data_IF_773196084858
#
_entry.id   IF_773196084858
#
_cell.length_a   1.000
_cell.length_b   1.000
_cell.length_c   1.000
_cell.angle_alpha   90.00
_cell.angle_beta   90.00
_cell.angle_gamma   90.00
#
_symmetry.space_group_name_H-M   'P 1'
#
loop_
_entity.id
_entity.type
_entity.pdbx_description
1 polymer ?
#
# COMPACT_ATOMS: atom_id res chain seq x y z
N UNK A 1 7.56 84.30 69.02
CA UNK A 1 7.05 85.18 67.87
C UNK A 1 7.03 84.44 66.38
N UNK A 2 5.94 83.49 66.01
CA UNK A 2 6.02 83.39 64.60
C UNK A 2 6.96 83.06 64.02
N UNK A 3 6.92 82.00 62.89
CA UNK A 3 5.31 81.71 62.24
C UNK A 3 6.28 80.40 61.09
N UNK A 4 5.74 79.30 61.13
CA UNK A 4 5.56 78.80 60.09
C UNK A 4 5.56 78.59 58.64
N UNK A 5 5.83 77.64 57.99
CA UNK A 5 5.29 76.72 56.55
C UNK A 5 6.64 75.98 56.10
N UNK A 6 6.55 74.92 55.41
CA UNK A 6 5.37 74.58 54.91
C UNK A 6 5.72 73.28 53.62
N UNK A 7 5.08 72.10 54.47
CA UNK A 7 5.57 71.17 53.26
C UNK A 7 4.72 71.06 52.32
N UNK A 8 5.63 70.49 50.76
CA UNK A 8 4.79 70.11 49.96
C UNK A 8 6.16 69.43 48.54
N UNK A 9 5.62 68.71 48.42
CA UNK A 9 6.84 68.28 46.89
C UNK A 9 7.60 66.38 47.33
N UNK A 10 6.53 65.71 47.62
CA UNK A 10 6.85 63.93 47.47
C UNK A 10 5.83 63.07 47.14
N UNK A 11 5.37 63.33 45.90
CA UNK A 11 4.62 62.50 45.39
C UNK A 11 4.06 62.35 43.96
N UNK A 12 4.82 62.25 43.02
CA UNK A 12 5.06 61.32 41.65
C UNK A 12 6.06 60.89 40.74
N UNK A 13 6.53 59.61 41.53
CA UNK A 13 7.16 59.02 40.63
C UNK A 13 7.14 57.12 40.94
N UNK A 14 5.77 57.14 41.24
CA UNK A 14 5.87 55.17 41.33
C UNK A 14 4.47 54.79 40.29
N UNK A 15 4.11 55.23 39.42
CA UNK A 15 2.98 54.82 38.50
C UNK A 15 3.34 54.40 37.00
N UNK A 16 4.79 54.58 37.03
CA UNK A 16 5.16 54.24 35.40
C UNK A 16 6.29 52.88 35.01
N UNK A 17 6.38 52.00 36.10
CA UNK A 17 6.91 50.73 36.22
C UNK A 17 6.17 49.56 36.34
N UNK A 18 4.91 49.57 36.42
CA UNK A 18 4.01 48.50 36.75
C UNK A 18 3.35 48.39 35.27
N UNK A 19 3.41 48.72 34.20
CA UNK A 19 2.57 49.03 32.68
C UNK A 19 3.72 47.82 32.02
N UNK A 20 4.68 47.86 32.41
CA UNK A 20 5.54 46.82 31.22
C UNK A 20 5.92 45.65 31.44
N UNK A 21 5.30 44.93 32.45
CA UNK A 21 5.76 43.42 33.13
C UNK A 21 4.25 42.80 32.17
N UNK A 22 3.25 43.19 32.00
CA UNK A 22 2.07 42.55 31.84
C UNK A 22 1.62 42.37 30.31
N UNK A 23 2.32 42.52 29.22
CA UNK A 23 2.50 42.48 27.86
C UNK A 23 3.29 41.52 27.39
N UNK A 24 3.88 40.38 27.90
CA UNK A 24 5.14 39.07 27.63
C UNK A 24 4.60 38.40 27.89
N UNK A 25 3.27 37.54 28.24
CA UNK A 25 2.61 36.60 28.68
C UNK A 25 1.48 35.82 27.73
N UNK A 26 1.57 37.09 27.19
CA UNK A 26 0.47 36.08 25.92
C UNK A 26 0.78 36.14 24.49
N UNK A 27 1.65 34.92 24.46
CA UNK A 27 2.21 34.27 23.01
C UNK A 27 2.64 32.71 23.27
N UNK A 28 1.58 31.99 24.20
CA UNK A 28 1.43 30.88 24.24
C UNK A 28 1.16 30.46 23.30
N UNK A 29 1.44 30.07 21.96
CA UNK A 29 1.27 29.60 21.05
C UNK A 29 -0.12 28.72 20.76
N UNK A 30 -0.89 29.14 20.02
CA UNK A 30 -2.34 28.30 20.37
C UNK A 30 -1.97 27.24 19.25
N UNK A 31 -1.75 25.94 20.12
CA UNK A 31 -1.65 24.68 19.32
C UNK A 31 -2.77 24.45 18.42
N UNK A 32 -2.66 24.55 17.28
CA UNK A 32 -4.13 24.40 16.63
C UNK A 32 -4.08 23.00 16.27
N UNK A 33 -5.77 22.46 16.46
CA UNK A 33 -5.77 21.27 16.73
C UNK A 33 -4.70 20.43 15.92
N UNK A 34 -4.09 19.16 16.45
CA UNK A 34 -3.65 18.38 15.55
C UNK A 34 -4.12 17.88 14.47
N UNK A 35 -3.44 17.81 13.11
CA UNK A 35 -3.85 17.76 12.16
C UNK A 35 -4.34 15.88 12.43
N UNK A 36 -5.79 15.61 11.63
CA UNK A 36 -6.14 14.17 11.69
C UNK A 36 -5.77 13.56 10.95
N UNK A 37 -5.40 12.66 11.47
CA UNK A 37 -3.94 11.03 11.06
C UNK A 37 -5.36 9.94 11.02
N UNK A 38 -4.60 9.08 10.03
CA UNK A 38 -5.62 7.90 9.62
C UNK A 38 -6.16 7.20 10.81
N UNK A 39 -4.97 6.91 12.07
CA UNK A 39 -5.02 5.58 12.45
C UNK A 39 -4.49 4.87 11.95
N UNK A 40 -4.08 3.38 12.50
CA UNK A 40 -3.74 2.10 12.12
C UNK A 40 -4.22 1.35 12.95
N UNK A 41 -5.29 0.00 12.05
CA UNK A 41 -5.47 -0.22 11.18
C UNK A 41 -6.65 1.17 10.53
N UNK A 42 -6.18 1.35 9.37
CA UNK A 42 -6.40 2.37 8.08
C UNK A 42 -8.25 1.77 8.03
N UNK A 43 -8.48 0.34 7.62
CA UNK A 43 -10.04 0.19 7.25
C UNK A 43 -10.46 -0.93 8.54
N UNK A 44 -11.67 -0.98 9.06
CA UNK A 44 -12.30 -1.57 9.85
C UNK A 44 -12.63 -3.24 9.37
N UNK A 45 -12.16 -4.09 9.75
CA UNK A 45 -12.46 -5.54 10.05
C UNK A 45 -10.89 -5.88 9.36
N UNK A 46 -11.13 -7.42 9.08
CA UNK A 46 -9.84 -7.98 8.59
C UNK A 46 -9.98 -7.92 7.49
N UNK A 47 -8.36 -7.24 6.73
CA UNK A 47 -8.18 -7.35 5.40
C UNK A 47 -6.72 -7.09 5.44
N UNK A 48 -6.31 -8.09 4.29
CA UNK A 48 -4.74 -8.22 4.03
C UNK A 48 -4.55 -8.03 2.75
N UNK A 49 -3.28 -7.74 1.83
CA UNK A 49 -2.74 -7.76 1.08
C UNK A 49 -3.27 -6.69 0.26
N UNK A 50 -2.78 -5.34 0.48
CA UNK A 50 -3.71 -4.51 0.30
C UNK A 50 -3.03 -3.78 -1.29
N UNK A 51 -3.73 -3.83 -2.05
CA UNK A 51 -3.11 -2.89 -3.32
C UNK A 51 -3.79 -1.62 -3.32
N UNK A 52 -2.89 -0.85 -3.45
CA UNK A 52 -3.12 0.48 -3.21
C UNK A 52 -2.83 1.50 -4.91
N UNK A 53 -3.71 1.98 -5.20
CA UNK A 53 -4.18 2.67 -6.52
C UNK A 53 -4.13 4.56 -6.28
N UNK A 54 -3.82 5.55 -7.41
CA UNK A 54 -4.24 6.44 -7.28
C UNK A 54 -5.73 6.40 -8.44
N UNK A 55 -6.36 7.19 -8.79
CA UNK A 55 -7.21 7.31 -10.13
C UNK A 55 -8.00 8.51 -9.93
N UNK A 56 -7.62 9.65 -11.07
CA UNK A 56 -8.15 10.55 -10.73
C UNK A 56 -7.59 11.91 -9.61
N UNK A 57 -7.97 12.39 -8.65
CA UNK A 57 -8.30 12.87 -7.16
C UNK A 57 -8.39 11.77 -6.07
N UNK A 58 -8.41 11.20 -6.50
CA UNK A 58 -8.96 9.64 -5.48
C UNK A 58 -8.11 8.98 -4.79
N UNK A 59 -7.42 8.22 -3.82
CA UNK A 59 -7.11 7.50 -3.03
C UNK A 59 -8.08 5.90 -3.42
N UNK A 60 -7.44 4.87 -3.54
CA UNK A 60 -8.22 3.37 -3.68
C UNK A 60 -7.25 2.32 -2.60
N UNK A 61 -7.92 1.85 -2.08
CA UNK A 61 -7.87 -0.07 -1.67
C UNK A 61 -8.41 -0.54 -1.93
N UNK A 62 -7.43 -1.68 -2.67
CA UNK A 62 -8.06 -3.33 -3.05
C UNK A 62 -7.68 -4.03 -2.09
N UNK A 63 -8.29 -4.74 -0.68
CA UNK A 63 -7.45 -5.47 0.27
C UNK A 63 -8.19 -6.90 -0.37
N UNK A 64 -7.55 -8.50 0.44
CA UNK A 64 -7.86 -9.39 0.26
C UNK A 64 -8.82 -9.46 1.49
N UNK A 65 -10.04 -10.07 1.56
CA UNK A 65 -10.94 -10.37 2.73
C UNK A 65 -10.12 -11.14 3.43
N UNK A 66 -9.76 -10.87 4.90
CA UNK A 66 -8.89 -11.63 5.07
C UNK A 66 -9.71 -12.95 6.50
N UNK A 67 -9.94 -13.65 6.08
CA UNK A 67 -10.99 -15.26 6.63
C UNK A 67 -10.27 -16.18 6.26
N UNK A 68 -10.99 -17.25 6.75
CA UNK A 68 -10.99 -18.92 5.94
C UNK A 68 -11.06 -18.90 4.82
N UNK A 69 -10.15 -19.72 3.96
CA UNK A 69 -10.13 -19.64 2.52
C UNK A 69 -12.06 -20.35 1.81
N UNK A 70 -12.74 -20.61 2.30
CA UNK A 70 -14.39 -21.29 1.99
C UNK A 70 -14.74 -19.77 1.91
N UNK A 71 -14.51 -18.55 2.98
CA UNK A 71 -14.96 -17.46 3.01
C UNK A 71 -14.55 -16.47 2.22
N UNK A 72 -13.26 -16.41 1.60
CA UNK A 72 -12.76 -15.15 0.52
C UNK A 72 -13.08 -15.53 -0.74
N UNK A 73 -14.84 -15.13 -0.85
CA UNK A 73 -15.57 -15.60 -1.95
C UNK A 73 -16.08 -14.37 -2.78
N UNK A 74 -15.00 -12.96 -1.98
CA UNK A 74 -15.28 -11.72 -3.14
C UNK A 74 -14.45 -10.37 -2.33
N UNK A 75 -14.39 -9.36 -3.05
CA UNK A 75 -13.41 -8.62 -2.72
C UNK A 75 -14.43 -7.00 -2.71
N UNK A 76 -14.09 -6.35 -1.73
CA UNK A 76 -14.51 -4.73 -1.36
C UNK A 76 -12.98 -4.00 -2.02
N UNK A 77 -13.62 -2.34 -1.91
CA UNK A 77 -12.61 -1.39 -2.41
C UNK A 77 -12.85 -0.46 -1.37
N UNK A 78 -12.26 0.44 -1.27
CA UNK A 78 -12.64 1.46 -0.25
C UNK A 78 -11.29 2.75 -0.96
N UNK A 79 -12.23 3.47 -0.64
CA UNK A 79 -11.79 5.53 -1.56
C UNK A 79 -11.45 6.33 -0.49
N UNK A 80 -10.81 7.07 -1.01
CA UNK A 80 -10.14 8.36 0.04
C UNK A 80 -9.91 9.34 -0.45
N UNK A 81 -10.14 10.54 -0.22
CA UNK A 81 -10.00 11.70 -0.81
C UNK A 81 -8.70 12.57 -0.19
N UNK A 82 -8.54 11.78 1.11
CA UNK A 82 -7.27 12.17 1.75
C UNK A 82 -6.30 11.33 2.87
N UNK A 83 -6.18 9.84 2.66
CA UNK A 83 -5.72 8.96 3.64
C UNK A 83 -6.29 9.01 4.32
N UNK A 84 -7.23 9.62 5.45
CA UNK A 84 -8.23 9.41 6.78
C UNK A 84 -9.13 8.96 6.43
N UNK A 85 -10.01 9.87 5.74
CA UNK A 85 -12.02 9.00 5.59
C UNK A 85 -11.33 8.44 4.61
N UNK A 86 -11.75 7.15 4.65
CA UNK A 86 -12.42 5.99 3.83
C UNK A 86 -13.90 5.43 3.46
N UNK A 87 -14.28 5.37 2.54
CA UNK A 87 -15.55 4.82 2.32
C UNK A 87 -15.16 3.76 1.91
N UNK A 88 -16.32 2.33 1.71
CA UNK A 88 -16.48 1.03 1.62
C UNK A 88 -17.18 1.13 0.50
N UNK A 89 -16.82 0.46 -0.20
CA UNK A 89 -17.04 -0.28 -1.50
C UNK A 89 -17.36 -1.73 -1.74
N UNK A 90 -18.67 -2.27 -0.90
CA UNK A 90 -18.65 -3.47 -0.63
C UNK A 90 -19.29 -4.30 -2.21
N UNK A 91 -18.35 -5.79 -2.27
CA UNK A 91 -18.85 -6.76 -3.52
C UNK A 91 -17.73 -6.45 -4.50
N UNK A 92 -17.25 -5.71 -4.85
CA UNK A 92 -17.01 -5.09 -6.05
C UNK A 92 -16.56 -6.17 -7.30
N UNK A 93 -15.93 -7.20 -6.76
CA UNK A 93 -16.24 -8.63 -8.07
C UNK A 93 -16.56 -9.42 -6.47
N UNK A 94 -17.28 -10.55 -6.98
CA UNK A 94 -17.59 -12.06 -6.21
C UNK A 94 -17.29 -13.33 -7.30
N UNK A 95 -16.91 -14.43 -6.75
CA UNK A 95 -17.33 -15.30 -7.45
C UNK A 95 -18.48 -15.77 -8.13
N UNK A 96 -19.65 -15.06 -7.61
CA UNK A 96 -20.88 -15.48 -8.75
C UNK A 96 -20.73 -14.65 -10.03
N UNK A 97 -19.35 -13.71 -9.94
CA UNK A 97 -19.28 -13.00 -11.30
C UNK A 97 -17.87 -14.03 -12.17
N UNK A 98 -17.32 -14.66 -11.59
CA UNK A 98 -16.19 -15.56 -11.84
C UNK A 98 -16.38 -16.92 -12.08
N UNK A 99 -17.36 -17.75 -13.49
CA UNK A 99 -17.52 -19.06 -13.55
C UNK A 99 -16.58 -19.90 -13.02
N UNK A 100 -15.42 -19.52 -13.00
CA UNK A 100 -14.41 -20.83 -12.98
C UNK A 100 -13.69 -20.52 -11.26
N UNK A 101 -13.55 -19.59 -10.22
CA UNK A 101 -13.64 -18.92 -9.19
C UNK A 101 -14.68 -19.53 -8.28
N UNK A 102 -14.15 -20.31 -7.18
CA UNK A 102 -15.15 -20.79 -5.92
C UNK A 102 -14.69 -20.22 -4.82
N UNK A 103 -13.98 -19.67 -4.33
CA UNK A 103 -13.04 -19.08 -2.63
C UNK A 103 -11.70 -19.48 -3.11
N UNK A 104 -10.96 -18.43 -2.32
CA UNK A 104 -9.33 -18.02 -2.11
C UNK A 104 -9.22 -16.93 -3.20
N UNK A 105 -10.30 -15.63 -2.91
CA UNK A 105 -9.80 -14.63 -4.02
C UNK A 105 -9.11 -14.08 -3.55
N UNK A 106 -7.50 -13.68 -3.90
CA UNK A 106 -6.57 -12.77 -3.37
C UNK A 106 -6.17 -11.85 -3.43
N UNK A 107 -5.32 -11.06 -3.28
CA UNK A 107 -3.67 -10.44 -4.01
C UNK A 107 -4.38 -9.36 -5.16
N UNK A 108 -5.47 -8.94 -4.64
CA UNK A 108 -6.21 -7.88 -6.19
C UNK A 108 -4.61 -7.04 -6.60
N UNK A 109 -4.74 -6.55 -7.63
CA UNK A 109 -3.95 -5.43 -8.40
C UNK A 109 -4.54 -5.02 -9.34
N UNK A 110 -5.14 -3.63 -9.54
CA UNK A 110 -6.14 -2.96 -10.60
C UNK A 110 -5.70 -1.39 -11.11
N UNK A 111 -5.61 -1.77 -12.07
CA UNK A 111 -4.95 -0.54 -13.33
C UNK A 111 -6.42 -0.09 -14.23
N UNK A 112 -5.90 1.42 -14.60
CA UNK A 112 -6.70 1.99 -15.30
C UNK A 112 -6.22 2.23 -16.63
N UNK A 113 -6.93 1.46 -17.90
CA UNK A 113 -6.44 1.26 -19.24
C UNK A 113 -7.62 2.36 -20.12
N UNK A 114 -7.85 3.47 -20.52
CA UNK A 114 -8.38 3.77 -21.75
C UNK A 114 -9.74 4.02 -20.98
N UNK A 115 -9.87 4.25 -19.81
CA UNK A 115 -11.08 4.93 -19.40
C UNK A 115 -11.96 3.49 -18.49
N UNK A 116 -11.33 2.60 -18.59
CA UNK A 116 -11.57 1.38 -17.75
C UNK A 116 -10.55 0.79 -16.93
N UNK A 117 -11.40 -0.03 -16.16
CA UNK A 117 -10.45 -0.78 -14.57
C UNK A 117 -10.72 -1.99 -15.15
N UNK A 118 -9.32 -2.18 -15.08
CA UNK A 118 -8.96 -4.38 -15.02
C UNK A 118 -8.34 -4.42 -13.74
N UNK A 119 -9.11 -5.08 -12.91
CA UNK A 119 -8.93 -6.30 -11.55
C UNK A 119 -8.56 -7.70 -11.98
N UNK A 120 -7.32 -7.52 -11.75
CA UNK A 120 -6.65 -8.76 -11.73
C UNK A 120 -6.35 -9.49 -10.16
N UNK A 121 -6.60 -10.52 -10.70
CA UNK A 121 -6.62 -11.90 -8.64
C UNK A 121 -6.28 -12.83 -8.57
N UNK A 122 -6.08 -13.95 -7.87
CA UNK A 122 -5.58 -14.81 -7.54
C UNK A 122 -6.75 -15.46 -7.02
N UNK A 123 -7.34 -16.78 -7.51
CA UNK A 123 -8.41 -17.65 -7.16
C UNK A 123 -8.29 -19.24 -6.86
N UNK A 124 -8.81 -20.00 -5.72
CA UNK A 124 -8.79 -21.52 -5.78
C UNK A 124 -7.40 -21.94 -5.30
N UNK A 125 -6.57 -21.38 -5.23
CA UNK A 125 -5.16 -21.39 -4.13
C UNK A 125 -4.70 -22.93 -4.79
N UNK A 126 -4.02 -23.16 -6.24
CA UNK A 126 -3.90 -24.26 -6.88
C UNK A 126 -2.71 -25.07 -6.24
N UNK A 127 -2.62 -25.86 -6.12
CA UNK A 127 -1.31 -27.10 -5.84
C UNK A 127 -0.76 -27.57 -6.97
N UNK A 128 -1.97 -27.55 -8.44
CA UNK A 128 -0.87 -28.19 -9.30
C UNK A 128 -1.36 -27.92 -10.46
N UNK A 129 -0.96 -28.10 -11.75
CA UNK A 129 -1.67 -27.27 -13.36
C UNK A 129 -2.92 -28.61 -13.31
N UNK A 130 -3.16 -29.80 -12.79
CA UNK A 130 -4.88 -30.40 -13.02
C UNK A 130 -5.68 -29.48 -11.95
N UNK A 131 -5.23 -28.82 -11.19
CA UNK A 131 -6.61 -27.75 -10.22
C UNK A 131 -6.59 -26.70 -11.59
N UNK A 132 -8.54 -26.24 -11.40
CA UNK A 132 -8.85 -25.11 -12.03
C UNK A 132 -8.91 -23.67 -10.97
N UNK A 133 -7.63 -22.72 -11.25
CA UNK A 133 -7.72 -21.90 -10.64
C UNK A 133 -6.14 -21.24 -11.05
N UNK A 134 -5.66 -20.00 -10.42
CA UNK A 134 -4.75 -19.13 -10.54
C UNK A 134 -5.15 -18.05 -10.68
N UNK A 135 -4.73 -16.95 -11.76
CA UNK A 135 -4.87 -15.67 -12.01
C UNK A 135 -5.71 -15.27 -12.68
N UNK A 136 -6.63 -14.31 -12.38
CA UNK A 136 -7.84 -14.12 -13.65
C UNK A 136 -7.48 -12.96 -13.53
N UNK A 137 -8.49 -12.08 -14.77
CA UNK A 137 -8.68 -10.54 -14.47
C UNK A 137 -10.24 -10.54 -15.19
N UNK A 138 -10.32 -9.41 -14.22
CA UNK A 138 -12.33 -8.59 -14.30
C UNK A 138 -12.51 -7.56 -14.99
N UNK A 139 -13.45 -6.70 -15.73
CA UNK A 139 -13.29 -5.08 -15.79
C UNK A 139 -14.46 -4.49 -15.71
N UNK A 140 -14.48 -3.60 -15.58
CA UNK A 140 -15.77 -2.56 -14.84
C UNK A 140 -15.29 -1.14 -15.41
N UNK A 141 -16.75 -0.44 -15.70
CA UNK A 141 -16.30 0.80 -15.82
C UNK A 141 -16.03 2.04 -14.81
N UNK A 142 -16.30 1.50 -13.52
CA UNK A 142 -15.63 2.48 -12.48
C UNK A 142 -14.97 1.49 -11.46
N UNK A 143 -13.70 2.06 -10.47
CA UNK A 143 -13.20 1.71 -9.71
C UNK A 143 -13.43 0.30 -8.85
N UNK A 144 -14.87 1.54 -7.82
CA UNK A 144 -16.29 0.83 -7.69
C UNK A 144 -16.60 -0.22 -8.20
N UNK A 145 -16.22 -0.96 -9.13
CA UNK A 145 -17.40 -2.05 -10.13
C UNK A 145 -18.48 -1.67 -10.61
N UNK A 146 -19.39 -2.85 -10.53
CA UNK A 146 -19.03 -4.25 -10.47
C UNK A 146 -17.97 -4.44 -11.92
N UNK A 147 -17.75 -5.45 -11.11
CA UNK A 147 -16.41 -5.79 -12.29
C UNK A 147 -16.85 -7.38 -12.76
N UNK A 148 -16.60 -7.59 -13.87
CA UNK A 148 -17.25 -9.10 -14.49
C UNK A 148 -15.85 -9.60 -14.91
N UNK A 149 -15.96 -11.01 -14.77
CA UNK A 149 -14.48 -11.83 -15.78
C UNK A 149 -14.47 -11.45 -17.11
N UNK A 150 -13.38 -11.41 -17.26
CA UNK A 150 -12.80 -10.73 -18.75
C UNK A 150 -13.14 -11.98 -20.12
N UNK A 151 -12.07 -12.84 -19.13
CA UNK A 151 -12.17 -14.20 -19.84
C UNK A 151 -13.05 -15.66 -19.90
N UNK A 152 -13.50 -15.51 -18.75
CA UNK A 152 -14.40 -16.66 -18.05
C UNK A 152 -13.36 -17.81 -17.84
N UNK A 153 -12.16 -17.88 -17.93
CA UNK A 153 -10.99 -18.47 -17.28
C UNK A 153 -9.78 -18.12 -16.97
N UNK A 154 -8.88 -18.92 -15.99
CA UNK A 154 -8.04 -18.00 -15.70
C UNK A 154 -6.56 -17.60 -16.54
N UNK A 155 -5.77 -16.41 -16.71
CA UNK A 155 -5.59 -15.78 -17.26
C UNK A 155 -4.02 -16.30 -17.65
N UNK A 156 -3.72 -16.49 -16.07
CA UNK A 156 -2.31 -17.83 -15.86
C UNK A 156 -2.87 -18.54 -14.68
N UNK A 157 -3.08 -20.15 -15.08
CA UNK A 157 -3.66 -21.31 -14.56
C UNK A 157 -3.17 -22.41 -14.58
N UNK A 158 -0.85 -21.96 -14.80
CA UNK A 158 -0.57 -23.23 -14.42
C UNK A 158 0.77 -22.64 -14.21
N UNK A 159 1.94 -23.63 -13.08
CA UNK A 159 2.77 -23.03 -12.61
C UNK A 159 4.16 -22.79 -13.97
N UNK A 160 5.05 -21.44 -13.76
CA UNK A 160 6.00 -21.40 -14.45
C UNK A 160 7.39 -21.18 -13.77
N UNK A 161 8.22 -21.81 -14.08
CA UNK A 161 9.09 -21.46 -12.87
C UNK A 161 9.28 -22.06 -11.62
N UNK A 162 8.24 -23.06 -11.42
CA UNK A 162 8.04 -23.42 -9.79
C UNK A 162 7.21 -22.57 -8.96
N UNK A 163 6.84 -21.25 -9.77
CA UNK A 163 5.95 -20.07 -9.18
C UNK A 163 4.54 -20.39 -9.20
N UNK A 164 3.90 -21.09 -8.09
CA UNK A 164 2.14 -20.83 -7.87
C UNK A 164 2.01 -19.49 -8.35
N UNK A 165 1.12 -19.36 -9.34
CA UNK A 165 0.37 -18.33 -10.15
C UNK A 165 -0.70 -17.58 -9.15
N UNK A 166 0.06 -16.61 -8.13
CA UNK A 166 -0.77 -16.05 -7.10
C UNK A 166 -0.35 -14.70 -6.76
N UNK A 167 -0.48 -13.40 -6.05
CA UNK A 167 -0.11 -12.37 -5.89
C UNK A 167 0.62 -11.55 -6.98
N UNK A 168 -0.49 -11.07 -8.20
CA UNK A 168 -0.21 -10.51 -9.08
C UNK A 168 0.12 -9.02 -8.71
N UNK A 169 1.30 -8.54 -9.51
CA UNK A 169 1.36 -6.98 -9.74
C UNK A 169 1.14 -6.15 -10.69
N UNK A 170 0.37 -5.32 -11.56
CA UNK A 170 0.56 -5.03 -13.28
C UNK A 170 0.70 -3.48 -12.78
N UNK A 171 1.12 -3.43 -13.91
CA UNK A 171 2.23 -2.14 -14.16
C UNK A 171 2.46 -1.14 -15.91
N UNK A 172 2.13 -0.27 -15.86
CA UNK A 172 2.63 0.16 -17.35
C UNK A 172 3.74 0.81 -17.04
N UNK A 173 4.86 0.34 -17.90
CA UNK A 173 6.73 0.63 -18.27
C UNK A 173 6.28 2.51 -18.69
N UNK A 174 7.41 3.25 -18.62
CA UNK A 174 7.57 4.13 -19.43
C UNK A 174 7.09 4.22 -21.40
N UNK A 175 7.59 3.27 -21.94
CA UNK A 175 7.56 2.73 -22.89
C UNK A 175 6.05 2.08 -23.56
N UNK A 176 5.40 2.12 -22.26
CA UNK A 176 3.92 1.88 -22.62
C UNK A 176 3.49 0.27 -22.68
N UNK A 177 4.53 -0.60 -22.52
CA UNK A 177 4.11 -2.06 -22.24
C UNK A 177 3.93 -2.49 -20.68
N UNK A 178 2.81 -2.88 -20.75
CA UNK A 178 2.34 -3.89 -19.12
C UNK A 178 2.78 -4.85 -19.51
N UNK A 179 3.34 -5.17 -18.22
CA UNK A 179 3.74 -6.14 -17.14
C UNK A 179 3.39 -6.40 -16.35
N UNK A 180 3.32 -7.38 -15.78
CA UNK A 180 2.69 -8.37 -14.67
C UNK A 180 4.11 -9.28 -13.89
N UNK A 181 4.29 -9.14 -12.39
CA UNK A 181 4.77 -10.00 -11.53
C UNK A 181 3.53 -10.45 -10.96
N UNK A 182 4.64 -12.05 -10.49
CA UNK A 182 3.43 -12.86 -10.00
C UNK A 182 4.63 -13.93 -9.10
N UNK A 183 4.03 -14.51 -8.19
CA UNK A 183 4.43 -15.57 -7.78
C UNK A 183 4.51 -15.96 -6.44
N UNK A 184 3.97 -17.13 -5.90
CA UNK A 184 4.22 -18.14 -4.97
C UNK A 184 5.18 -18.56 -4.54
N UNK A 185 5.36 -19.64 -3.41
CA UNK A 185 5.87 -20.76 -3.20
C UNK A 185 7.78 -19.89 -3.58
N UNK A 186 8.21 -19.20 -3.30
CA UNK A 186 9.47 -18.83 -3.18
C UNK A 186 10.50 -18.60 -4.82
N UNK A 187 9.25 -18.49 -5.67
CA UNK A 187 9.30 -18.08 -7.06
C UNK A 187 8.63 -16.59 -7.77
N UNK A 188 9.40 -16.35 -7.85
CA UNK A 188 8.84 -15.01 -8.55
C UNK A 188 8.61 -14.89 -10.88
N UNK A 189 7.84 -14.84 -11.20
CA UNK A 189 7.83 -14.74 -12.52
C UNK A 189 7.54 -12.96 -13.29
N UNK A 190 8.12 -12.29 -14.30
CA UNK A 190 7.63 -11.32 -14.66
C UNK A 190 6.94 -11.64 -16.09
N UNK A 191 5.83 -11.36 -16.37
CA UNK A 191 5.74 -10.98 -17.97
C UNK A 191 4.86 -10.18 -18.50
N UNK A 192 5.19 -10.13 -20.02
CA UNK A 192 4.41 -9.00 -20.65
C UNK A 192 2.83 -9.17 -21.16
N UNK A 193 2.26 -7.97 -20.66
CA UNK A 193 1.17 -8.64 -21.35
C UNK A 193 0.74 -8.11 -22.85
N UNK A 194 -0.05 -8.68 -22.73
CA UNK A 194 -1.47 -8.05 -24.12
C UNK A 194 -1.74 -6.62 -24.01
N UNK A 195 -1.86 -5.78 -24.78
CA UNK A 195 -2.50 -4.95 -24.36
C UNK A 195 -3.95 -4.34 -24.20
N UNK A 196 -4.77 -5.64 -24.70
CA UNK A 196 -6.31 -6.27 -24.16
C UNK A 196 -6.30 -6.88 -23.08
N UNK A 197 -4.81 -7.19 -21.85
CA UNK A 197 -4.91 -7.94 -21.04
C UNK A 197 -5.90 -9.62 -21.02
N UNK A 198 -5.70 -9.83 -22.28
CA UNK A 198 -6.14 -11.29 -22.90
C UNK A 198 -5.31 -12.37 -22.61
N UNK A 199 -3.75 -11.94 -22.35
CA UNK A 199 -3.22 -12.97 -22.39
C UNK A 199 -1.56 -12.49 -22.87
N UNK A 200 -0.39 -12.89 -22.84
CA UNK A 200 1.13 -12.95 -22.30
C UNK A 200 1.51 -12.67 -23.47
N UNK A 201 2.58 -12.22 -23.88
CA UNK A 201 3.11 -11.66 -25.07
C UNK A 201 4.62 -12.04 -24.88
N UNK A 202 5.61 -12.74 -25.81
CA UNK A 202 6.68 -12.68 -25.60
C UNK A 202 7.90 -11.45 -25.20
N UNK A 203 8.94 -11.90 -24.26
CA UNK A 203 10.09 -10.17 -24.27
C UNK A 203 10.91 -10.28 -25.13
N UNK A 204 11.64 -9.31 -25.44
CA UNK A 204 12.41 -9.35 -26.78
C UNK A 204 13.29 -10.42 -26.84
N UNK A 205 13.40 -11.36 -25.64
CA UNK A 205 14.57 -12.64 -25.77
C UNK A 205 13.47 -13.69 -26.34
N UNK A 206 12.25 -13.63 -26.73
CA UNK A 206 11.02 -14.79 -27.09
C UNK A 206 10.59 -15.27 -25.71
N UNK A 207 11.13 -15.03 -24.48
CA UNK A 207 10.59 -15.71 -23.41
C UNK A 207 9.45 -15.77 -22.84
N UNK A 208 8.45 -15.99 -22.53
CA UNK A 208 7.08 -15.74 -21.85
C UNK A 208 7.44 -15.32 -20.71
N UNK A 209 7.77 -16.73 -19.83
CA UNK A 209 7.56 -16.44 -18.49
C UNK A 209 8.87 -16.05 -18.38
N UNK A 210 9.48 -14.96 -17.70
CA UNK A 210 11.02 -14.91 -17.19
C UNK A 210 11.28 -15.09 -15.56
N UNK A 211 11.62 -15.88 -15.02
CA UNK A 211 12.13 -15.87 -13.64
C UNK A 211 12.71 -14.73 -13.12
N UNK A 212 12.57 -13.82 -12.02
CA UNK A 212 13.25 -12.70 -11.83
C UNK A 212 13.33 -12.92 -10.07
N UNK A 213 13.14 -13.82 -9.61
CA UNK A 213 13.30 -14.47 -7.86
C UNK A 213 14.37 -14.07 -7.75
N UNK A 214 14.48 -12.62 -6.46
CA UNK A 214 15.90 -12.20 -5.71
C UNK A 214 15.74 -13.62 -4.90
N UNK A 215 17.05 -13.77 -4.87
CA UNK A 215 17.86 -14.71 -3.81
C UNK A 215 18.11 -13.72 -2.51
N UNK A 216 18.53 -14.51 -1.23
CA UNK A 216 18.00 -15.71 -0.89
C UNK A 216 16.46 -16.17 -0.14
N UNK A 217 15.36 -14.91 0.16
CA UNK A 217 14.44 -14.71 1.11
C UNK A 217 13.36 -14.48 0.58
N UNK A 218 13.11 -14.30 -0.80
CA UNK A 218 11.71 -14.32 -1.77
C UNK A 218 10.87 -15.59 -1.37
N UNK A 219 9.20 -14.85 -0.99
CA UNK A 219 8.66 -15.98 -0.73
C UNK A 219 7.08 -15.89 -1.53
N UNK A 220 7.25 -14.28 -1.65
CA UNK A 220 5.54 -14.06 -2.83
C UNK A 220 5.31 -11.88 -2.11
N UNK A 221 4.08 -11.76 -2.62
CA UNK A 221 3.92 -10.12 -2.57
C UNK A 221 4.69 -9.26 -3.45
N UNK A 222 4.62 -9.60 -4.11
CA UNK A 222 5.78 -8.72 -5.79
C UNK A 222 5.50 -7.42 -5.75
N UNK A 223 5.81 -6.61 -5.68
CA UNK A 223 5.13 -5.33 -6.24
C UNK A 223 6.57 -4.33 -7.08
N UNK A 224 6.65 -3.62 -7.92
CA UNK A 224 7.65 -2.72 -8.44
C UNK A 224 6.95 -1.07 -8.65
N UNK A 225 7.81 -0.39 -8.63
CA UNK A 225 7.93 0.72 -9.05
C UNK A 225 8.62 1.86 -9.82
N UNK A 226 8.95 2.41 -10.20
CA UNK A 226 9.99 3.57 -11.00
C UNK A 226 10.28 4.65 -9.66
N UNK A 227 11.25 4.94 -9.58
CA UNK A 227 11.79 6.36 -8.88
C UNK A 227 13.17 6.29 -9.92
N UNK A 228 13.52 7.61 -10.10
CA UNK A 228 14.95 8.66 -10.27
C UNK A 228 15.31 7.55 -11.54
N UNK A 229 14.44 7.31 -12.47
CA UNK A 229 14.48 6.39 -13.75
C UNK A 229 15.27 5.09 -13.31
N UNK A 230 15.03 3.99 -12.05
CA UNK A 230 15.26 2.97 -11.49
C UNK A 230 14.07 2.12 -10.86
N UNK A 231 14.21 0.88 -10.87
CA UNK A 231 13.11 -0.07 -10.49
C UNK A 231 13.74 -0.31 -9.35
N UNK A 232 12.18 -0.41 -8.74
CA UNK A 232 12.16 -0.74 -6.82
C UNK A 232 11.30 -1.79 -7.14
N UNK A 233 12.49 -2.97 -6.88
CA UNK A 233 11.54 -4.52 -6.98
C UNK A 233 11.22 -4.84 -5.39
N UNK A 234 10.28 -4.71 -4.95
CA UNK A 234 9.56 -5.15 -3.37
C UNK A 234 8.73 -6.43 -3.06
N UNK A 235 8.98 -7.58 -1.86
CA UNK A 235 8.15 -8.49 -2.28
C UNK A 235 8.71 -9.04 -0.81
N UNK A 236 7.86 -9.99 -0.34
CA UNK A 236 7.49 -10.26 1.35
C UNK A 236 8.35 -11.94 1.34
N UNK A 237 8.66 -11.60 2.77
CA UNK A 237 10.09 -12.83 3.23
C UNK A 237 9.31 -13.08 4.37
N UNK A 238 9.72 -14.71 4.86
CA UNK A 238 9.41 -14.94 5.75
C UNK A 238 7.39 -15.88 5.31
N UNK A 239 6.90 -16.55 6.88
CA UNK A 239 5.63 -16.82 6.03
C UNK A 239 4.78 -15.77 6.55
N UNK A 240 3.40 -15.72 5.80
CA UNK A 240 2.13 -14.85 5.57
C UNK A 240 1.57 -14.80 7.03
N UNK A 241 1.49 -16.01 7.81
CA UNK A 241 1.15 -16.52 8.99
C UNK A 241 1.82 -16.08 10.56
N UNK A 242 2.83 -16.34 10.17
CA UNK A 242 4.14 -15.78 10.91
C UNK A 242 4.60 -14.53 11.51
N UNK A 243 4.95 -14.57 12.47
CA UNK A 243 5.52 -13.11 13.08
C UNK A 243 6.54 -12.38 12.23
N UNK A 244 7.52 -13.11 11.88
CA UNK A 244 8.47 -12.72 10.90
C UNK A 244 8.39 -12.78 9.37
N UNK A 245 6.91 -12.40 9.51
CA UNK A 245 6.58 -11.76 7.55
C UNK A 245 6.76 -10.38 7.70
N UNK A 246 7.31 -9.74 6.79
CA UNK A 246 8.21 -8.68 6.76
C UNK A 246 8.66 -8.39 5.55
N UNK A 247 8.59 -6.96 5.05
CA UNK A 247 9.11 -6.75 3.26
C UNK A 247 11.19 -6.26 2.95
N UNK A 248 10.93 -6.56 1.90
CA UNK A 248 12.47 -6.60 1.47
C UNK A 248 11.97 -5.73 0.31
N UNK A 249 13.56 -5.26 -0.20
CA UNK A 249 13.46 -5.11 -1.72
C UNK A 249 15.22 -5.37 -2.42
N UNK A 250 15.04 -4.65 -3.81
CA UNK A 250 16.17 -4.66 -4.32
C UNK A 250 15.86 -3.55 -5.48
N UNK A 251 17.02 -2.71 -6.03
CA UNK A 251 16.95 -1.70 -7.30
C UNK A 251 17.50 -2.21 -8.32
N UNK A 252 17.16 -2.17 -9.35
CA UNK A 252 17.90 -2.48 -10.58
C UNK A 252 17.22 -1.28 -12.07
N UNK A 253 18.03 -1.73 -13.42
CA UNK A 253 17.78 -0.75 -14.68
C UNK A 253 16.97 -0.77 -15.38
N UNK A 254 16.09 -1.84 -15.22
CA UNK A 254 15.34 -2.92 -15.99
C UNK A 254 14.35 -3.51 -15.32
N UNK A 255 13.17 -3.43 -15.50
CA UNK A 255 12.05 -4.08 -15.06
C UNK A 255 12.76 -5.57 -14.81
N UNK A 256 13.21 -6.36 -15.52
CA UNK A 256 13.57 -7.59 -15.63
C UNK A 256 14.46 -7.84 -14.58
N UNK A 257 14.89 -6.80 -14.04
CA UNK A 257 16.65 -6.72 -13.28
C UNK A 257 17.85 -7.34 -14.12
N UNK A 258 18.78 -7.58 -13.84
CA UNK A 258 18.65 -8.47 -12.65
C UNK A 258 18.62 -7.50 -10.98
N UNK A 259 18.32 -8.72 -10.19
CA UNK A 259 18.06 -8.42 -8.91
C UNK A 259 18.82 -8.77 -8.02
N UNK A 260 19.34 -7.56 -7.27
CA UNK A 260 20.30 -7.77 -5.69
C UNK A 260 19.38 -7.46 -4.84
N UNK A 261 19.14 -8.34 -3.99
CA UNK A 261 18.70 -8.02 -2.10
C UNK A 261 19.46 -7.14 -1.62
N UNK A 262 18.50 -5.53 -1.00
CA UNK A 262 19.35 -4.62 -0.30
C UNK A 262 19.08 -5.56 1.19
N UNK A 263 17.55 -5.31 1.24
CA UNK A 263 17.55 -5.23 3.16
C UNK A 263 16.19 -5.08 3.02
N UNK A 264 15.54 -5.74 4.02
CA UNK A 264 14.42 -5.29 4.92
C UNK A 264 14.60 -3.96 4.96
N UNK A 265 13.05 -3.62 4.40
CA UNK A 265 12.61 -2.40 5.26
C UNK A 265 11.17 -2.02 5.70
N UNK A 266 11.02 -2.92 6.18
CA UNK A 266 9.97 -3.57 7.06
C UNK A 266 9.36 -4.86 7.90
N UNK A 267 9.75 -4.89 9.03
CA UNK A 267 9.14 -6.02 9.73
C UNK A 267 8.84 -5.74 10.56
N UNK A 268 8.03 -6.92 11.78
CA UNK A 268 7.49 -6.67 13.18
C UNK A 268 8.07 -5.70 14.08
N UNK A 269 7.05 -4.92 14.40
CA UNK A 269 7.65 -4.36 15.77
C UNK A 269 6.65 -4.97 17.41
N UNK A 270 7.25 -5.81 17.85
CA UNK A 270 6.84 -6.12 19.18
C UNK A 270 6.08 -5.25 19.81
N UNK A 271 6.09 -4.16 20.22
CA UNK A 271 5.34 -3.70 20.82
C UNK A 271 3.75 -3.01 20.10
N UNK A 272 3.83 -2.88 18.75
CA UNK A 272 2.43 -2.43 17.92
C UNK A 272 2.17 -3.70 17.15
N UNK A 273 2.55 -4.27 16.49
CA UNK A 273 2.24 -5.39 15.82
C UNK A 273 3.27 -6.60 15.23
N UNK A 274 3.04 -7.59 14.56
CA UNK A 274 3.91 -8.77 13.91
C UNK A 274 3.14 -8.54 12.67
N UNK A 275 3.58 -9.81 11.90
CA UNK A 275 3.60 -9.92 10.48
C UNK A 275 3.37 -9.05 9.30
N UNK A 276 4.15 -8.33 9.51
CA UNK A 276 4.05 -6.96 8.31
C UNK A 276 4.68 -7.09 7.20
N UNK A 277 3.51 -7.74 6.33
CA UNK A 277 4.36 -8.20 4.69
C UNK A 277 3.28 -7.81 3.88
N UNK A 278 3.28 -8.23 2.86
CA UNK A 278 2.24 -7.96 1.32
C UNK A 278 1.76 -6.76 1.36
N UNK A 279 2.33 -5.83 0.51
CA UNK A 279 2.50 -4.51 0.36
C UNK A 279 2.02 -3.49 -1.02
N UNK A 280 1.50 -2.25 -0.72
CA UNK A 280 2.12 -1.54 -1.96
C UNK A 280 2.16 -0.36 -1.62
N UNK A 281 2.54 0.29 -2.48
CA UNK A 281 3.13 2.06 -2.28
C UNK A 281 2.59 2.86 -3.50
N UNK A 282 2.36 4.34 -2.17
CA UNK A 282 1.74 5.29 -2.71
C UNK A 282 2.27 6.27 -3.09
N UNK A 283 2.49 6.82 -3.86
CA UNK A 283 3.34 8.28 -4.41
C UNK A 283 2.38 9.14 -4.95
N UNK A 284 1.82 10.35 -3.64
CA UNK A 284 0.94 11.35 -4.04
C UNK A 284 1.31 12.01 -4.87
N UNK A 285 0.69 12.49 -6.39
CA UNK A 285 0.80 13.25 -7.15
C UNK A 285 0.67 14.65 -6.90
N UNK A 286 2.19 15.28 -7.46
CA UNK A 286 2.69 16.57 -7.21
C UNK A 286 3.51 16.94 -6.06
N UNK A 287 3.71 15.98 -5.54
CA UNK A 287 4.60 15.78 -4.49
C UNK A 287 5.80 15.07 -3.94
N UNK A 288 6.92 14.86 -3.20
CA UNK A 288 7.84 13.79 -2.90
C UNK A 288 7.34 13.09 -1.48
N UNK A 289 6.06 13.08 -1.45
CA UNK A 289 5.60 12.09 -0.23
C UNK A 289 4.98 10.50 -0.55
N UNK A 290 5.74 9.68 -0.33
CA UNK A 290 5.91 8.14 0.12
C UNK A 290 4.82 7.42 0.81
N UNK A 291 3.96 6.41 0.94
CA UNK A 291 3.39 5.93 1.64
C UNK A 291 3.40 4.33 1.46
N UNK A 292 3.79 2.87 2.16
CA UNK A 292 4.06 2.07 2.34
C UNK A 292 2.38 1.34 2.86
N UNK A 293 1.83 0.42 2.38
CA UNK A 293 0.12 -0.14 2.28
C UNK A 293 0.35 -1.40 3.01
N UNK A 294 0.34 -2.10 3.78
CA UNK A 294 0.41 -3.15 3.93
C UNK A 294 -0.23 -3.75 5.31
N UNK A 295 -0.33 -4.92 5.37
CA UNK A 295 -0.92 -5.83 6.04
C UNK A 295 -0.11 -6.15 7.14
N UNK A 296 -0.57 -5.84 8.53
CA UNK A 296 0.05 -6.41 9.69
C UNK A 296 -1.28 -7.05 10.54
N UNK A 297 -0.45 -7.92 11.16
CA UNK A 297 -1.49 -9.00 12.93
C UNK A 297 -1.23 -7.88 14.13
N UNK A 298 -2.20 -7.78 14.71
CA UNK A 298 -2.35 -6.65 15.85
C UNK A 298 -1.89 -7.30 17.13
N UNK A 299 -1.03 -7.03 18.07
CA UNK A 299 -0.41 -7.81 19.49
C UNK A 299 -1.98 -8.18 19.83
N UNK A 300 -1.54 -9.67 20.03
CA UNK A 300 -2.44 -10.51 20.81
C UNK A 300 -3.67 -10.89 20.07
N UNK A 301 -3.60 -11.09 18.61
CA UNK A 301 -4.04 -11.84 17.79
C UNK A 301 -3.68 -13.36 17.78
N UNK A 302 -4.11 -13.90 17.69
CA UNK A 302 -4.01 -15.88 17.77
C UNK A 302 -4.31 -16.02 15.95
N UNK A 303 -5.34 -15.61 15.85
CA UNK A 303 -5.68 -16.18 14.01
C UNK A 303 -4.48 -15.74 13.31
N UNK A 304 -4.10 -16.67 12.05
CA UNK A 304 -3.37 -15.87 11.16
C UNK A 304 -4.34 -14.94 9.86
N UNK A 305 -5.64 -15.62 9.86
CA UNK A 305 -6.61 -14.69 9.25
C UNK A 305 -7.06 -13.29 9.69
N UNK A 306 -6.11 -12.49 10.87
CA UNK A 306 -6.31 -11.63 11.38
C UNK A 306 -5.22 -10.60 11.50
N UNK A 307 -5.21 -10.41 9.77
CA UNK A 307 -4.35 -9.27 9.51
C UNK A 307 -5.63 -7.62 9.20
N UNK A 308 -4.81 -6.81 9.14
CA UNK A 308 -5.55 -5.65 9.48
C UNK A 308 -4.66 -4.88 8.19
N UNK A 309 -5.05 -3.73 7.79
CA UNK A 309 -4.25 -3.30 6.82
C UNK A 309 -4.14 -1.70 7.67
N UNK A 310 -2.71 -1.35 6.96
CA UNK A 310 -1.92 -0.25 7.98
C UNK A 310 -1.34 0.54 7.02
N UNK A 311 -1.15 2.04 6.84
CA UNK A 311 -0.34 3.00 6.15
C UNK A 311 0.39 3.49 7.22
N UNK A 312 1.77 3.79 6.26
CA UNK A 312 2.91 4.84 6.81
C UNK A 312 4.08 5.16 6.00
N UNK A 313 4.73 6.41 6.47
CA UNK A 313 5.04 7.08 5.60
C UNK A 313 6.84 6.15 5.11
N UNK A 314 6.88 5.81 3.76
CA UNK A 314 8.04 5.73 3.15
C UNK A 314 9.26 6.99 2.91
N UNK A 315 10.18 6.81 2.96
CA UNK A 315 11.13 7.68 2.85
C UNK A 315 12.51 6.99 2.49
N UNK A 316 13.34 7.81 1.83
CA UNK A 316 14.72 7.65 0.57
C UNK A 316 15.93 8.37 1.34
N UNK A 317 16.84 7.77 1.63
CA UNK A 317 17.93 8.53 1.49
C UNK A 317 18.47 8.96 0.47
N UNK A 318 19.61 9.88 0.50
CA UNK A 318 20.41 10.75 -0.47
C UNK A 318 20.71 9.91 -1.97
N UNK A 319 20.90 8.55 -1.94
CA UNK A 319 21.37 8.03 -2.82
C UNK A 319 20.10 6.82 -3.19
N UNK A 320 18.92 7.17 -2.50
CA UNK A 320 17.63 6.89 -2.98
C UNK A 320 17.23 5.34 -2.41
N UNK A 321 18.22 4.74 -1.07
CA UNK A 321 17.69 3.59 -0.89
C UNK A 321 16.56 3.76 0.17
N UNK A 322 15.47 2.79 -0.03
CA UNK A 322 14.46 3.11 0.61
C UNK A 322 14.78 3.07 2.34
N UNK A 323 14.40 3.64 3.12
CA UNK A 323 14.73 3.99 4.63
C UNK A 323 13.75 2.84 5.40
N UNK A 324 13.95 2.17 6.90
CA UNK A 324 13.20 1.28 7.45
C UNK A 324 12.10 1.90 7.54
N UNK A 325 11.35 1.46 7.46
CA UNK A 325 9.67 1.92 7.64
C UNK A 325 9.30 2.01 8.87
N UNK A 326 9.21 2.85 9.25
CA UNK A 326 8.67 2.82 11.22
C UNK A 326 7.32 2.96 10.96
N UNK A 327 6.88 1.45 11.58
CA UNK A 327 5.58 1.27 12.18
C UNK A 327 4.79 2.20 13.22
N UNK A 328 3.61 2.45 12.74
CA UNK A 328 3.05 3.58 13.98
C UNK A 328 1.70 3.15 13.94
N UNK A 329 1.35 3.63 15.36
CA UNK A 329 -0.14 3.42 15.49
C UNK A 329 -1.03 5.19 15.09
N UNK A 330 -0.28 5.97 14.94
CA UNK A 330 -0.50 7.09 14.31
C UNK A 330 -1.23 7.03 12.79
N UNK A 331 -0.37 6.30 12.02
CA UNK A 331 -1.08 6.22 10.69
C UNK A 331 -0.35 7.78 10.16
N UNK A 332 -0.53 7.93 9.11
CA UNK A 332 -0.51 9.33 7.87
C UNK A 332 -1.30 10.34 8.21
N UNK A 333 -1.06 11.67 8.29
CA UNK A 333 -1.98 12.55 8.11
C UNK A 333 -2.82 12.96 7.25
N UNK A 334 -3.69 13.83 6.98
CA UNK A 334 -4.22 13.73 5.86
C UNK A 334 -3.31 14.52 4.74
N UNK A 335 -3.65 13.84 3.09
CA UNK A 335 -3.46 14.16 2.32
C UNK A 335 -4.02 14.75 1.11
N UNK A 336 -4.53 15.84 1.00
CA UNK A 336 -5.25 15.26 -0.63
C UNK A 336 -4.50 15.91 -1.89
N UNK A 337 -5.28 15.01 -2.88
CA UNK A 337 -4.76 14.90 -4.00
C UNK A 337 -5.35 17.01 -4.47
N UNK A 338 -4.92 17.27 -5.65
CA UNK A 338 -5.20 18.50 -6.59
C UNK A 338 -6.00 18.19 -7.77
N UNK A 339 -7.27 18.57 -7.59
CA UNK A 339 -8.05 17.95 -8.91
C UNK A 339 -7.31 18.32 -10.23
N UNK A 340 -6.99 17.59 -10.61
CA UNK A 340 -6.53 17.98 -12.06
C UNK A 340 -7.66 18.18 -13.39
#
# INVERSE_FOLDING_TARGET
MAKMRAAVGAALVAVAVFAAVAAAAASAGQVGPAAATSGNPILPGWYADPEAAVFGSTYWIFPTRSAPYAEQTGFDAFSSPDLVQWTRHRNVLTTDAIAWAREALWAPSVVERDGRYYFFFSANDIKSDQELGGIGVAVADRPEGPYRDLLGKPLIGTFHNGAQPIDQFVFEDDDGAWYMIYGGWKHANIVRLKDDFTGVRPHEDGTLYKEITPAPEYVEGSLMFKRGGRYYYMWSEGGWGEPEYSVAYAIADKPTGPFKRIGKILQQDPTIATSAGHHSVIHAPGSDNWYIVYHRRPLGETSRHHRATAIDRMYFDEKGLILPVRMTMEGVPAERLDAR
#
